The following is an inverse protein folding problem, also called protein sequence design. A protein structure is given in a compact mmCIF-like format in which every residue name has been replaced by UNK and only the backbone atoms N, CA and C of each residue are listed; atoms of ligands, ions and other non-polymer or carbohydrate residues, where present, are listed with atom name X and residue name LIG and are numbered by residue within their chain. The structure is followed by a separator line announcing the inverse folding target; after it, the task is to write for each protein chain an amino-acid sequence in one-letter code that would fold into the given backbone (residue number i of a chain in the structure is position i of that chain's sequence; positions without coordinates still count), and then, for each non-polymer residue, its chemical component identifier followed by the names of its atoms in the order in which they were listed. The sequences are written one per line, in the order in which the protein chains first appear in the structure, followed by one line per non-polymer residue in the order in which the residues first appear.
data_IF_550462408739
#
_entry.id   IF_550462408739
#
_cell.length_a   1.000
_cell.length_b   1.000
_cell.length_c   1.000
_cell.angle_alpha   90.00
_cell.angle_beta   90.00
_cell.angle_gamma   90.00
#
_symmetry.space_group_name_H-M   'P 1'
#
loop_
_entity.id
_entity.type
_entity.pdbx_description
1 polymer ?
#
# COMPACT_ATOMS: atom_id res chain seq x y z
N UNK A 1 53.14 32.45 -36.65
CA UNK A 1 51.67 32.50 -35.92
C UNK A 1 51.65 31.15 -35.30
N UNK A 2 51.72 30.62 -34.11
CA UNK A 2 51.14 29.76 -33.89
C UNK A 2 49.29 29.95 -32.61
N UNK A 3 48.55 29.41 -33.32
CA UNK A 3 47.02 29.92 -32.37
C UNK A 3 46.85 28.30 -31.25
N UNK A 4 47.42 28.51 -30.32
CA UNK A 4 46.49 27.61 -29.18
C UNK A 4 45.44 27.34 -29.40
N UNK A 5 44.37 26.22 -29.61
CA UNK A 5 43.16 25.99 -28.94
C UNK A 5 43.45 24.94 -27.71
N UNK A 6 43.00 25.45 -26.62
CA UNK A 6 42.81 24.49 -25.66
C UNK A 6 41.97 23.90 -25.97
N UNK A 7 41.67 22.51 -26.03
CA UNK A 7 40.05 22.23 -25.62
C UNK A 7 39.73 21.75 -24.29
N UNK A 8 38.59 22.72 -24.26
CA UNK A 8 37.62 22.49 -23.09
C UNK A 8 37.42 21.12 -22.84
N UNK A 9 38.07 20.56 -21.73
CA UNK A 9 37.19 19.06 -21.03
C UNK A 9 36.70 19.21 -20.37
N UNK A 10 35.17 19.03 -20.88
CA UNK A 10 33.28 18.65 -20.09
C UNK A 10 33.76 18.56 -18.84
N UNK A 11 33.80 18.95 -17.92
CA UNK A 11 33.51 18.46 -16.26
C UNK A 11 32.27 17.87 -16.42
N UNK A 12 31.68 16.39 -16.32
CA UNK A 12 30.42 15.96 -16.30
C UNK A 12 30.42 16.16 -14.83
N UNK A 13 29.72 17.22 -14.00
CA UNK A 13 29.07 17.46 -12.42
C UNK A 13 28.18 16.28 -12.32
N UNK A 14 28.05 15.16 -11.97
CA UNK A 14 27.72 14.22 -11.53
C UNK A 14 26.75 14.68 -10.15
N UNK A 15 25.47 15.20 -10.80
CA UNK A 15 24.49 15.72 -9.56
C UNK A 15 23.90 15.10 -8.47
N UNK A 16 25.02 14.07 -7.74
CA UNK A 16 24.51 13.41 -6.85
C UNK A 16 23.32 14.09 -5.81
N UNK A 17 21.98 13.99 -6.22
CA UNK A 17 20.94 14.22 -5.74
C UNK A 17 20.44 13.13 -5.79
N UNK A 18 20.34 12.30 -4.54
CA UNK A 18 19.35 11.57 -3.52
C UNK A 18 17.78 12.06 -4.85
N UNK A 19 17.85 11.21 -5.45
CA UNK A 19 16.39 11.04 -6.23
C UNK A 19 15.50 10.23 -5.36
N UNK A 20 14.56 10.58 -4.34
CA UNK A 20 13.61 9.63 -3.62
C UNK A 20 12.75 9.91 -4.88
N UNK A 21 12.82 8.28 -5.14
CA UNK A 21 11.73 7.16 -6.08
C UNK A 21 10.47 7.47 -4.78
N UNK A 22 9.63 8.74 -4.74
CA UNK A 22 7.96 9.18 -4.38
C UNK A 22 7.24 7.84 -4.88
N UNK A 23 6.89 6.89 -4.56
CA UNK A 23 5.93 5.91 -5.22
C UNK A 23 4.93 6.74 -5.48
N UNK A 24 3.74 7.11 -6.65
CA UNK A 24 2.87 7.72 -6.35
C UNK A 24 1.36 6.98 -5.91
N UNK A 25 1.05 8.06 -5.33
CA UNK A 25 -0.54 7.84 -4.71
C UNK A 25 -1.43 6.58 -5.27
N UNK A 26 -2.11 5.77 -4.87
CA UNK A 26 -3.04 5.00 -6.26
C UNK A 26 -4.51 4.89 -5.00
N UNK A 27 -5.24 4.02 -5.91
CA UNK A 27 -6.86 4.47 -5.48
C UNK A 27 -7.11 3.05 -5.92
N UNK A 28 -7.78 2.79 -5.14
CA UNK A 28 -8.89 1.42 -4.73
C UNK A 28 -10.44 1.74 -4.97
N UNK A 29 -10.57 1.37 -5.57
CA UNK A 29 -12.97 1.08 -5.44
C UNK A 29 -13.25 -0.23 -5.94
N UNK A 30 -14.66 -0.43 -5.03
CA UNK A 30 -15.54 -1.65 -5.62
C UNK A 30 -16.04 -1.63 -7.08
N UNK A 31 -15.89 -0.77 -7.93
CA UNK A 31 -15.97 -0.70 -8.72
C UNK A 31 -14.79 -0.46 -10.21
N UNK A 32 -13.55 -0.58 -9.67
CA UNK A 32 -12.33 -0.64 -10.31
C UNK A 32 -12.51 -2.15 -10.98
N UNK A 33 -11.14 -1.72 -11.36
CA UNK A 33 -10.77 -3.78 -11.89
C UNK A 33 -9.00 -3.37 -11.45
N UNK A 34 -8.67 -4.69 -11.35
CA UNK A 34 -7.03 -4.80 -10.28
C UNK A 34 -6.25 -4.59 -11.76
N UNK A 35 -6.75 -4.63 -13.07
CA UNK A 35 -6.00 -4.49 -14.72
C UNK A 35 -5.72 -3.00 -14.42
N UNK A 36 -6.26 -1.83 -13.77
CA UNK A 36 -6.62 -0.75 -13.65
C UNK A 36 -4.76 -0.31 -13.56
N UNK A 37 -4.15 0.88 -13.74
CA UNK A 37 -3.53 1.72 -13.32
C UNK A 37 -3.26 1.97 -11.95
N UNK A 38 -4.28 2.05 -11.17
CA UNK A 38 -4.38 2.40 -9.63
C UNK A 38 -4.42 3.69 -9.60
N UNK A 39 -5.30 4.79 -10.84
CA UNK A 39 -4.94 5.47 -10.76
C UNK A 39 -6.61 6.33 -10.15
N UNK A 40 -6.55 7.82 -9.77
CA UNK A 40 -8.16 7.92 -9.08
C UNK A 40 -9.26 7.89 -10.20
N UNK A 41 -8.71 8.39 -11.60
CA UNK A 41 -9.66 8.14 -12.58
C UNK A 41 -10.38 6.28 -13.14
N UNK A 42 -8.89 5.35 -12.87
CA UNK A 42 -9.04 3.93 -13.29
C UNK A 42 -8.47 3.20 -12.24
N UNK A 43 -9.32 2.91 -10.89
CA UNK A 43 -8.36 2.34 -9.99
C UNK A 43 -8.41 0.73 -9.94
N UNK A 44 -7.64 0.42 -8.78
CA UNK A 44 -7.87 -1.19 -8.54
C UNK A 44 -8.90 -1.37 -7.89
N UNK A 45 -9.74 -2.85 -8.09
CA UNK A 45 -10.81 -3.02 -7.50
C UNK A 45 -10.89 -3.57 -5.98
N UNK A 46 -9.68 -4.16 -5.68
CA UNK A 46 -9.49 -5.12 -4.33
C UNK A 46 -8.18 -4.22 -3.50
N UNK A 47 -8.15 -4.36 -2.33
CA UNK A 47 -7.12 -3.35 -1.18
C UNK A 47 -5.70 -4.70 -1.82
N UNK A 48 -6.30 -6.38 -1.64
CA UNK A 48 -5.28 -7.18 -1.62
C UNK A 48 -4.24 -6.34 -3.38
N UNK A 49 -4.85 -5.83 -4.46
CA UNK A 49 -3.97 -5.21 -5.44
C UNK A 49 -2.64 -4.25 -5.10
N UNK A 50 -3.54 -3.42 -4.21
CA UNK A 50 -2.38 -2.68 -3.80
C UNK A 50 -1.60 -3.06 -2.53
N UNK A 51 -2.13 -4.00 -2.05
CA UNK A 51 -1.38 -4.39 -0.75
C UNK A 51 -0.17 -5.55 -1.07
N UNK A 52 -0.20 -6.07 -2.76
CA UNK A 52 1.26 -6.66 -3.29
C UNK A 52 1.93 -5.55 -4.13
N UNK A 53 1.16 -3.80 -4.67
CA UNK A 53 1.96 -3.43 -5.55
C UNK A 53 2.63 -1.94 -4.87
N UNK A 54 2.30 -1.52 -3.83
CA UNK A 54 2.30 -0.49 -3.56
C UNK A 54 3.85 -0.37 -2.88
N UNK A 55 4.52 0.94 -3.06
CA UNK A 55 5.77 0.99 -2.84
C UNK A 55 6.18 1.85 -1.82
N UNK A 56 7.28 2.08 -0.90
CA UNK A 56 7.77 2.75 0.06
C UNK A 56 7.13 4.25 -0.11
N UNK A 57 6.22 4.82 1.13
CA UNK A 57 5.79 6.11 0.88
C UNK A 57 4.78 6.53 0.00
N UNK A 58 4.03 5.36 -0.34
CA UNK A 58 2.55 5.37 -1.24
C UNK A 58 1.52 5.89 -0.07
N UNK A 59 0.44 6.32 -0.57
CA UNK A 59 -1.04 6.80 0.46
C UNK A 59 -1.73 5.76 -0.86
N UNK A 60 -2.19 4.96 -0.09
CA UNK A 60 -3.43 3.87 -0.47
C UNK A 60 -4.53 4.80 -0.50
N UNK A 61 -5.72 5.16 -1.51
CA UNK A 61 -7.04 5.84 -0.95
C UNK A 61 -7.84 4.58 -1.74
N UNK A 62 -8.86 3.96 -0.57
CA UNK A 62 -9.20 3.34 -0.65
C UNK A 62 -10.97 3.78 -0.32
N UNK A 63 -11.57 4.15 -2.35
CA UNK A 63 -12.71 4.52 -2.36
C UNK A 63 -14.24 3.84 -1.12
N UNK A 64 -14.90 4.67 -0.85
CA UNK A 64 -16.45 3.93 -0.33
C UNK A 64 -16.96 2.45 -1.09
N UNK A 65 -17.17 2.08 0.15
CA UNK A 65 -17.47 0.31 -0.32
C UNK A 65 -17.37 -0.38 0.64
N UNK A 66 -18.19 -1.83 -0.01
CA UNK A 66 -17.53 -2.96 0.90
C UNK A 66 -16.75 -3.91 -0.10
N UNK A 67 -16.16 -4.36 0.75
CA UNK A 67 -15.06 -5.10 0.43
C UNK A 67 -14.35 -6.76 0.83
N UNK A 68 -15.40 -7.37 0.38
CA UNK A 68 -15.51 -8.84 0.78
C UNK A 68 -14.57 -9.51 0.82
N UNK A 69 -12.96 -8.97 1.35
CA UNK A 69 -11.95 -9.91 1.15
C UNK A 69 -11.03 -9.92 2.70
N UNK A 70 -10.02 -10.68 2.87
CA UNK A 70 -8.70 -10.84 3.51
C UNK A 70 -7.76 -10.56 3.30
N UNK A 71 -7.07 -9.42 3.40
CA UNK A 71 -5.94 -8.53 2.82
C UNK A 71 -4.49 -9.38 3.60
N UNK A 72 -3.71 -9.97 2.66
CA UNK A 72 -2.34 -9.96 3.21
C UNK A 72 -1.12 -8.61 2.93
N UNK A 73 -0.68 -7.95 3.39
CA UNK A 73 -0.18 -7.07 3.55
C UNK A 73 1.37 -7.59 2.61
N UNK A 74 1.89 -7.69 1.73
CA UNK A 74 2.80 -8.47 1.25
C UNK A 74 4.36 -7.10 0.57
N UNK A 75 4.17 -6.20 1.06
CA UNK A 75 4.97 -4.90 1.22
C UNK A 75 5.21 -4.43 2.35
N UNK A 76 6.28 -3.92 2.42
CA UNK A 76 7.21 -2.88 3.32
C UNK A 76 7.61 -1.20 2.79
N UNK A 77 7.18 -0.75 4.09
CA UNK A 77 7.67 0.61 3.78
C UNK A 77 9.24 0.37 4.08
N UNK A 78 9.32 1.69 4.09
CA UNK A 78 11.62 1.45 4.33
C UNK A 78 11.98 2.70 4.92
N UNK A 79 12.97 2.92 5.74
CA UNK A 79 13.44 4.36 6.27
C UNK A 79 13.55 5.43 5.73
N UNK A 80 14.20 4.76 4.18
CA UNK A 80 14.06 5.91 3.52
C UNK A 80 13.23 6.62 2.44
N UNK A 81 12.27 5.64 2.24
CA UNK A 81 10.94 5.83 1.61
C UNK A 81 9.61 6.04 2.04
N UNK A 82 9.94 5.52 3.50
CA UNK A 82 8.75 6.15 4.54
C UNK A 82 7.83 5.19 4.81
N UNK A 83 6.45 5.37 5.05
CA UNK A 83 5.54 4.50 5.66
C UNK A 83 4.91 4.04 4.44
N UNK A 84 4.00 3.01 4.69
CA UNK A 84 3.09 2.38 3.40
C UNK A 84 1.82 2.71 4.02
N UNK A 85 1.02 3.58 3.56
CA UNK A 85 -0.44 4.12 4.18
C UNK A 85 -1.67 3.87 3.36
N UNK A 86 -2.24 2.63 3.97
CA UNK A 86 -3.29 2.33 3.57
C UNK A 86 -4.51 2.97 4.42
N UNK A 87 -5.80 3.68 3.36
CA UNK A 87 -6.38 4.52 4.07
C UNK A 87 -7.77 4.72 3.62
N UNK A 88 -8.75 5.34 4.53
CA UNK A 88 -10.08 5.39 3.43
C UNK A 88 -10.01 6.66 2.78
N UNK A 89 -10.47 7.05 1.49
CA UNK A 89 -10.66 8.08 0.89
C UNK A 89 -11.77 8.98 2.09
N UNK A 90 -11.20 10.28 2.07
CA UNK A 90 -11.44 11.49 3.05
C UNK A 90 -13.01 11.54 2.63
N UNK A 91 -13.88 11.46 3.68
CA UNK A 91 -15.01 11.83 3.70
C UNK A 91 -15.93 10.16 3.25
N UNK A 92 -15.51 9.42 3.00
CA UNK A 92 -16.11 8.19 2.61
C UNK A 92 -15.48 6.79 3.51
N UNK A 93 -16.46 5.93 3.53
CA UNK A 93 -16.37 4.51 4.63
C UNK A 93 -16.19 3.54 3.76
N UNK A 94 -14.83 2.90 3.87
CA UNK A 94 -14.67 1.68 3.56
C UNK A 94 -14.74 0.50 4.39
N UNK A 95 -15.31 -0.36 4.22
CA UNK A 95 -15.60 -1.28 5.14
C UNK A 95 -14.88 -3.07 4.51
N UNK A 96 -13.99 -3.46 5.47
CA UNK A 96 -13.60 -4.63 5.13
C UNK A 96 -14.94 -5.65 5.98
N UNK A 97 -15.53 -6.62 4.97
CA UNK A 97 -16.61 -7.52 5.33
C UNK A 97 -16.03 -8.59 5.27
N UNK A 98 -16.63 -9.33 6.69
CA UNK A 98 -15.63 -10.91 6.89
C UNK A 98 -17.21 -11.90 6.75
N UNK A 99 -18.17 -11.67 6.20
CA UNK A 99 -19.09 -12.32 5.87
C UNK A 99 -18.76 -13.57 5.30
N UNK A 100 -19.14 -14.69 5.42
CA UNK A 100 -18.93 -16.21 5.08
C UNK A 100 -17.08 -16.55 5.37
N UNK A 101 -16.13 -15.54 5.67
CA UNK A 101 -14.85 -16.05 6.63
C UNK A 101 -15.24 -16.46 7.78
N UNK A 102 -14.54 -17.77 8.45
CA UNK A 102 -14.65 -17.64 9.44
C UNK A 102 -13.42 -18.23 10.06
N UNK A 103 -12.23 -17.79 9.79
CA UNK A 103 -11.18 -18.14 9.91
C UNK A 103 -10.62 -16.90 9.22
N UNK A 104 -9.39 -16.67 9.91
CA UNK A 104 -8.05 -15.69 8.99
C UNK A 104 -8.58 -14.51 9.62
N UNK A 105 -7.66 -13.38 9.22
CA UNK A 105 -7.83 -11.79 9.49
C UNK A 105 -8.19 -10.81 8.43
N UNK A 106 -8.62 -10.14 9.15
CA UNK A 106 -9.51 -8.96 7.89
C UNK A 106 -7.98 -8.06 7.07
N UNK A 107 -7.07 -8.13 7.76
CA UNK A 107 -5.49 -7.77 7.78
C UNK A 107 -5.01 -8.96 8.39
N UNK A 108 -3.97 -9.07 7.60
CA UNK A 108 -2.78 -10.14 7.85
C UNK A 108 -1.10 -8.69 7.69
N UNK A 109 -0.75 -8.76 8.67
CA UNK A 109 1.04 -8.44 8.14
C UNK A 109 1.70 -9.37 9.59
N UNK A 110 2.88 -10.30 8.24
CA UNK A 110 3.69 -11.43 8.44
C UNK A 110 4.64 -10.40 8.00
N UNK A 111 6.38 -10.22 8.61
CA UNK A 111 7.21 -9.94 8.31
C UNK A 111 7.29 -9.09 7.60
N UNK A 112 6.39 -7.84 7.94
CA UNK A 112 6.26 -6.36 7.23
C UNK A 112 6.42 -5.35 8.23
N UNK A 113 7.02 -4.12 7.50
CA UNK A 113 7.19 -3.09 8.39
C UNK A 113 6.75 -2.07 8.16
N UNK A 114 6.37 -0.77 8.86
CA UNK A 114 6.38 0.44 8.13
C UNK A 114 5.06 0.85 7.55
N UNK A 115 3.87 0.13 8.06
CA UNK A 115 3.00 -0.07 6.94
C UNK A 115 1.86 0.72 8.68
N UNK A 116 1.22 1.40 7.90
CA UNK A 116 -0.22 2.38 8.57
C UNK A 116 -1.28 1.88 7.90
N UNK A 117 -2.33 1.65 8.64
CA UNK A 117 -3.89 1.23 8.73
C UNK A 117 -4.98 2.35 8.98
N UNK A 118 -5.86 2.92 8.68
CA UNK A 118 -6.46 4.20 9.00
C UNK A 118 -8.02 4.14 8.51
N UNK A 119 -8.56 4.27 8.94
CA UNK A 119 -9.99 4.89 9.11
C UNK A 119 -10.53 3.55 8.30
N UNK A 120 -10.90 2.11 8.53
CA UNK A 120 -11.30 1.51 7.62
C UNK A 120 -12.55 0.74 9.05
N UNK A 121 -13.67 0.91 8.71
CA UNK A 121 -14.20 -0.08 9.33
C UNK A 121 -14.50 -1.40 8.83
N UNK A 122 -13.95 -2.57 10.22
CA UNK A 122 -14.03 -3.90 9.76
C UNK A 122 -15.17 -4.21 10.54
N UNK A 123 -16.27 -5.45 9.85
CA UNK A 123 -17.31 -5.89 10.18
C UNK A 123 -17.54 -7.60 9.85
N UNK A 124 -18.77 -7.97 10.29
CA UNK A 124 -18.35 -9.28 10.62
C UNK A 124 -17.71 -10.39 10.32
N UNK A 125 -16.26 -10.29 11.16
CA UNK A 125 -15.10 -10.98 11.63
C UNK A 125 -15.81 -12.11 12.51
N UNK A 126 -16.57 -12.68 12.51
CA UNK A 126 -17.24 -13.58 13.85
C UNK A 126 -16.66 -15.07 12.97
N UNK A 127 -17.41 -15.72 13.95
CA UNK A 127 -17.32 -17.69 13.66
C UNK A 127 -18.39 -17.99 15.11
N UNK A 128 -18.45 -19.12 14.48
CA UNK A 128 -19.70 -19.81 15.44
C UNK A 128 -18.57 -21.60 15.82
N UNK A 129 -17.65 -21.45 14.95
CA UNK A 129 -16.74 -23.08 14.86
C UNK A 129 -15.26 -22.71 16.59
N UNK A 130 -15.87 -23.71 17.59
CA UNK A 130 -15.13 -23.81 18.80
C UNK A 130 -13.82 -23.28 18.39
N UNK A 131 -12.84 -22.14 19.56
CA UNK A 131 -11.81 -22.09 19.37
C UNK A 131 -10.87 -21.54 18.20
N UNK A 132 -12.00 -21.03 16.89
CA UNK A 132 -11.28 -20.16 16.09
C UNK A 132 -11.83 -19.07 16.54
N UNK A 133 -10.48 -17.92 15.73
CA UNK A 133 -10.17 -16.72 16.19
C UNK A 133 -10.47 -15.95 14.84
N UNK A 134 -11.48 -15.65 15.00
CA UNK A 134 -11.60 -14.09 14.07
C UNK A 134 -10.63 -13.02 14.15
N UNK A 135 -9.72 -12.55 13.18
CA UNK A 135 -8.89 -11.10 13.84
C UNK A 135 -9.39 -10.20 13.01
N UNK A 136 -9.30 -8.76 13.22
CA UNK A 136 -9.53 -8.03 12.52
C UNK A 136 -7.86 -7.00 12.19
N UNK A 137 -6.89 -7.15 12.98
CA UNK A 137 -5.51 -6.97 12.26
C UNK A 137 -4.93 -7.79 13.18
N UNK A 138 -4.29 -8.82 12.30
CA UNK A 138 -3.15 -9.62 12.80
C UNK A 138 -1.68 -9.16 12.22
N UNK A 139 -0.97 -8.93 13.25
CA UNK A 139 0.81 -8.50 13.37
C UNK A 139 1.45 -9.93 14.17
N UNK A 140 2.09 -10.37 12.83
CA UNK A 140 2.97 -11.30 13.38
C UNK A 140 4.74 -11.25 12.72
N UNK A 141 5.22 -12.23 13.09
CA UNK A 141 6.73 -12.62 12.78
C UNK A 141 7.58 -11.06 13.15
N UNK A 142 8.62 -11.16 12.81
CA UNK A 142 9.70 -9.59 12.54
C UNK A 142 9.10 -8.51 12.61
N UNK A 143 7.71 -8.69 12.32
CA UNK A 143 7.02 -7.32 11.77
C UNK A 143 7.38 -6.18 12.88
N UNK A 144 7.59 -4.59 12.41
CA UNK A 144 8.05 -3.40 12.87
C UNK A 144 7.38 -2.15 12.04
N UNK A 145 5.95 -1.98 13.44
CA UNK A 145 5.51 -0.53 13.05
C UNK A 145 5.35 0.68 13.72
#
# INVERSE_FOLDING_TARGET
MMKNIIPIFAVLLIISGDFKIVHADCHVAVNGSDDNPGTLAQPWKTIQKAADTAGPGTTVYVRGGVYNEQVTINVSGSEAGGYIIFRNYEGETSVLNGEGFTEGSAFLIEDQSRIILQGFEILNYQTDIPNAVPVGIHIRGASHH
#
